data_IF_323396555326
#
_entry.id   IF_323396555326
#
_cell.length_a   1.000
_cell.length_b   1.000
_cell.length_c   1.000
_cell.angle_alpha   90.00
_cell.angle_beta   90.00
_cell.angle_gamma   90.00
#
_symmetry.space_group_name_H-M   'P 1'
#
loop_
_entity.id
_entity.type
_entity.pdbx_description
1 polymer ?
#
# COMPACT_ATOMS: atom_id res chain seq x y z
N UNK A 1 7.01 28.63 -48.56
CA UNK A 1 5.84 28.88 -48.13
C UNK A 1 5.43 28.88 -46.70
N UNK A 2 4.84 29.35 -46.38
CA UNK A 2 4.35 29.55 -44.29
C UNK A 2 3.13 28.65 -44.86
N UNK A 3 3.33 27.76 -43.71
CA UNK A 3 2.21 26.81 -43.45
C UNK A 3 0.81 27.60 -42.55
N UNK A 4 -0.28 28.58 -43.17
CA UNK A 4 -1.01 28.65 -42.01
C UNK A 4 -2.05 27.86 -41.99
N UNK A 5 -2.48 27.48 -40.31
CA UNK A 5 -3.50 26.18 -40.42
C UNK A 5 -4.70 26.98 -40.73
N UNK A 6 -5.89 26.07 -41.65
CA UNK A 6 -6.87 26.40 -42.09
C UNK A 6 -8.34 26.86 -40.42
N UNK A 7 -8.73 28.04 -41.47
CA UNK A 7 -9.78 28.46 -40.79
C UNK A 7 -10.14 27.69 -39.97
N UNK A 8 -10.81 26.30 -40.23
CA UNK A 8 -11.78 25.00 -39.45
C UNK A 8 -10.53 24.76 -38.39
N UNK A 9 -9.26 24.60 -38.50
CA UNK A 9 -8.62 24.23 -37.56
C UNK A 9 -8.49 25.01 -36.50
N UNK A 10 -8.48 26.24 -36.66
CA UNK A 10 -8.82 27.35 -35.60
C UNK A 10 -9.63 27.70 -34.91
N UNK A 11 -10.93 26.95 -35.52
CA UNK A 11 -12.30 27.54 -35.04
C UNK A 11 -12.64 26.07 -33.70
N UNK A 12 -12.07 24.66 -34.74
CA UNK A 12 -12.01 23.39 -33.36
C UNK A 12 -11.07 23.64 -32.14
N UNK A 13 -10.18 23.83 -32.52
CA UNK A 13 -9.14 24.78 -31.26
C UNK A 13 -9.76 25.64 -30.32
N UNK A 14 -10.80 26.70 -30.96
CA UNK A 14 -11.68 27.12 -29.79
C UNK A 14 -12.63 27.05 -29.12
N UNK A 15 -13.18 25.54 -29.72
CA UNK A 15 -14.27 24.95 -29.27
C UNK A 15 -14.41 24.01 -27.99
N UNK A 16 -12.79 23.85 -28.15
CA UNK A 16 -12.45 22.42 -27.20
C UNK A 16 -12.83 23.32 -25.85
N UNK A 17 -13.62 22.17 -24.94
CA UNK A 17 -13.78 22.38 -23.75
C UNK A 17 -12.70 23.20 -22.32
N UNK A 18 -12.40 23.74 -22.29
CA UNK A 18 -11.50 24.50 -21.31
C UNK A 18 -12.13 23.76 -20.11
N UNK A 19 -11.17 22.83 -19.44
CA UNK A 19 -11.06 22.37 -18.08
C UNK A 19 -11.18 22.65 -16.83
N UNK A 20 -12.07 22.70 -16.42
CA UNK A 20 -12.22 23.46 -14.80
C UNK A 20 -11.66 22.95 -14.13
N UNK A 21 -11.09 23.70 -13.39
CA UNK A 21 -10.28 23.21 -12.57
C UNK A 21 -10.93 23.40 -11.21
N UNK A 22 -11.64 22.41 -10.34
CA UNK A 22 -12.62 22.33 -9.22
C UNK A 22 -11.64 22.91 -8.48
N UNK A 23 -12.13 24.09 -6.97
CA UNK A 23 -11.40 24.55 -6.45
C UNK A 23 -11.65 23.74 -4.76
N UNK A 24 -10.02 23.36 -4.62
CA UNK A 24 -9.92 22.24 -3.68
C UNK A 24 -10.49 22.93 -2.54
N UNK A 25 -11.17 22.48 -2.07
CA UNK A 25 -11.76 23.38 -0.55
C UNK A 25 -11.08 23.31 0.48
N UNK A 26 -10.37 24.49 0.73
CA UNK A 26 -9.33 24.18 2.05
C UNK A 26 -10.07 24.93 3.28
N UNK A 27 -10.24 23.56 3.21
CA UNK A 27 -10.43 23.14 5.29
C UNK A 27 -9.07 23.37 6.11
N UNK A 28 -9.44 24.45 6.88
CA UNK A 28 -8.14 24.73 7.47
C UNK A 28 -8.05 23.54 8.61
N UNK A 29 -7.62 23.20 8.96
CA UNK A 29 -7.01 21.98 9.95
C UNK A 29 -6.30 22.65 10.60
N UNK A 30 -6.78 22.92 11.84
CA UNK A 30 -6.30 23.48 13.15
C UNK A 30 -5.01 22.25 13.81
N UNK A 31 -3.88 22.34 13.17
CA UNK A 31 -3.37 21.67 13.73
C UNK A 31 -2.42 21.83 15.10
N UNK A 32 -3.17 21.41 16.20
CA UNK A 32 -2.37 21.58 17.74
C UNK A 32 -1.74 20.52 18.25
N UNK A 33 0.03 20.90 18.19
CA UNK A 33 0.80 19.34 18.24
C UNK A 33 0.40 18.69 19.53
N UNK A 34 -0.54 19.59 20.60
CA UNK A 34 -0.12 18.61 21.99
C UNK A 34 -1.38 18.22 22.26
N UNK A 35 -3.07 17.94 21.42
CA UNK A 35 -3.91 17.49 21.35
C UNK A 35 -4.12 16.37 20.41
N UNK A 36 -3.09 15.78 20.01
CA UNK A 36 -2.73 14.68 19.35
C UNK A 36 -2.36 13.10 20.75
N UNK A 37 -4.10 12.71 20.74
CA UNK A 37 -3.60 11.30 21.40
C UNK A 37 -2.67 10.64 20.78
N UNK A 38 -1.94 9.71 21.61
CA UNK A 38 -0.83 9.34 21.22
C UNK A 38 -1.29 8.05 20.71
N UNK A 39 -0.83 7.90 19.03
CA UNK A 39 -1.52 6.63 18.11
C UNK A 39 -1.25 5.35 19.06
N UNK A 40 -2.59 4.86 19.27
CA UNK A 40 -2.47 3.01 19.81
C UNK A 40 -1.77 2.33 19.29
N UNK A 41 -0.79 2.17 19.61
CA UNK A 41 0.22 0.96 18.96
C UNK A 41 -0.30 -0.62 18.88
N UNK A 42 -0.84 -0.53 17.59
CA UNK A 42 -1.92 -1.60 17.15
C UNK A 42 -0.82 -3.16 17.24
N UNK A 43 -1.13 -3.79 18.23
CA UNK A 43 -0.26 -5.09 18.37
C UNK A 43 -0.39 -6.05 16.93
N UNK A 44 0.30 -6.12 16.03
CA UNK A 44 0.15 -7.00 15.09
C UNK A 44 0.57 -8.39 15.15
N UNK A 45 -0.78 -8.79 14.54
CA UNK A 45 -1.14 -10.12 14.96
C UNK A 45 -1.13 -10.93 13.61
N UNK A 46 0.72 -11.34 14.21
CA UNK A 46 0.94 -12.29 13.34
C UNK A 46 0.38 -14.07 12.79
N UNK A 47 -0.05 -14.22 13.58
CA UNK A 47 -0.51 -15.94 14.02
C UNK A 47 -2.33 -16.08 13.94
N UNK A 48 -3.16 -14.85 13.83
CA UNK A 48 -4.45 -14.88 13.08
C UNK A 48 -4.43 -14.63 12.00
N UNK A 49 -5.71 -14.91 10.80
CA UNK A 49 -6.15 -13.99 9.68
C UNK A 49 -7.46 -14.15 9.86
N UNK A 50 -8.12 -13.55 8.90
CA UNK A 50 -9.62 -13.71 8.86
C UNK A 50 -10.00 -14.53 8.86
N UNK A 51 -9.40 -15.76 8.73
CA UNK A 51 -9.91 -17.49 8.22
C UNK A 51 -9.33 -17.84 9.46
N UNK A 52 -8.73 -17.65 10.32
CA UNK A 52 -7.97 -18.08 11.21
C UNK A 52 -6.82 -18.27 11.65
N UNK A 53 -6.63 -19.17 12.27
CA UNK A 53 -5.10 -19.73 12.68
C UNK A 53 -4.09 -19.68 11.45
N UNK A 54 -2.86 -19.28 11.32
CA UNK A 54 -2.17 -19.16 10.40
C UNK A 54 -1.14 -20.51 10.28
N UNK A 55 -0.65 -20.98 9.21
CA UNK A 55 0.29 -22.49 8.92
C UNK A 55 1.43 -21.36 9.36
N UNK A 56 2.77 -22.05 9.91
CA UNK A 56 3.93 -21.96 9.71
C UNK A 56 4.77 -22.28 8.66
N UNK A 57 5.15 -21.77 7.67
CA UNK A 57 6.18 -21.93 6.90
C UNK A 57 7.29 -21.66 7.01
N UNK A 58 8.32 -22.43 7.19
CA UNK A 58 9.51 -22.44 7.30
C UNK A 58 10.51 -23.37 6.25
N UNK A 59 11.46 -23.22 6.32
CA UNK A 59 13.01 -23.60 5.66
C UNK A 59 14.02 -22.73 4.87
N UNK A 60 14.71 -23.12 3.84
CA UNK A 60 15.84 -22.28 3.25
C UNK A 60 15.72 -22.31 1.72
N UNK A 61 15.86 -21.17 1.28
CA UNK A 61 16.17 -21.31 -0.42
C UNK A 61 17.56 -20.21 -0.55
N UNK A 62 18.00 -20.60 -1.58
CA UNK A 62 19.47 -20.00 -2.07
C UNK A 62 20.26 -19.74 -0.48
N UNK A 63 20.62 -20.55 0.58
CA UNK A 63 21.51 -20.11 1.34
C UNK A 63 20.93 -19.14 2.39
N UNK A 64 19.64 -18.74 2.10
CA UNK A 64 18.96 -18.55 3.47
C UNK A 64 17.85 -18.65 3.99
N UNK A 65 17.59 -18.99 5.20
CA UNK A 65 16.70 -19.60 5.67
C UNK A 65 15.22 -18.41 5.64
N UNK A 66 13.98 -19.06 5.71
CA UNK A 66 12.64 -18.20 5.79
C UNK A 66 12.01 -18.45 6.85
N UNK A 67 10.91 -17.73 7.14
CA UNK A 67 9.95 -18.34 7.87
C UNK A 67 8.88 -16.87 7.54
N UNK A 68 7.75 -17.44 7.92
CA UNK A 68 6.36 -16.86 7.54
C UNK A 68 5.11 -17.33 7.92
N UNK A 69 4.06 -16.62 8.20
CA UNK A 69 3.12 -17.36 8.14
C UNK A 69 1.71 -17.42 7.38
N UNK A 70 0.88 -18.23 6.92
CA UNK A 70 0.48 -18.53 6.02
C UNK A 70 -0.99 -18.52 5.85
N UNK A 71 -1.79 -17.99 5.35
CA UNK A 71 -3.17 -18.59 5.46
C UNK A 71 -3.56 -19.96 5.01
N UNK A 72 -4.41 -20.49 5.48
CA UNK A 72 -4.76 -22.19 5.66
C UNK A 72 -5.61 -22.49 4.07
N UNK A 73 -6.76 -21.48 3.52
CA UNK A 73 -7.29 -21.45 2.24
C UNK A 73 -5.89 -21.14 1.00
N UNK A 74 -6.39 -22.57 0.11
CA UNK A 74 -5.87 -22.60 -0.84
C UNK A 74 -5.73 -21.25 -1.85
N UNK A 75 -4.74 -21.33 -2.47
CA UNK A 75 -4.80 -20.19 -3.70
C UNK A 75 -5.63 -19.98 -4.49
N UNK A 76 -6.09 -20.41 -4.98
CA UNK A 76 -7.28 -20.38 -5.78
C UNK A 76 -8.67 -19.79 -5.51
N UNK A 77 -8.51 -19.62 -3.46
CA UNK A 77 -9.85 -19.13 -3.67
C UNK A 77 -10.08 -18.08 -3.54
N UNK A 78 -9.41 -16.77 -3.87
CA UNK A 78 -9.67 -15.59 -4.06
C UNK A 78 -9.89 -14.70 -2.79
N UNK A 79 -9.62 -15.40 -1.79
CA UNK A 79 -9.88 -14.77 -0.39
C UNK A 79 -8.62 -14.64 0.08
N UNK A 80 -7.47 -15.34 -0.08
CA UNK A 80 -6.07 -15.69 0.02
C UNK A 80 -5.27 -14.39 1.35
N UNK A 81 -5.13 -14.62 2.56
CA UNK A 81 -4.34 -13.37 2.97
C UNK A 81 -3.04 -13.18 2.25
N UNK A 82 -2.33 -12.81 2.69
CA UNK A 82 -0.96 -12.13 2.50
C UNK A 82 -0.16 -12.90 3.34
N UNK A 83 1.01 -13.39 3.51
CA UNK A 83 1.89 -14.13 3.95
C UNK A 83 2.65 -13.18 5.08
N UNK A 84 2.36 -13.24 6.11
CA UNK A 84 3.12 -12.16 6.92
C UNK A 84 4.47 -12.99 6.89
N UNK A 85 5.51 -12.69 6.84
CA UNK A 85 7.07 -12.81 6.75
C UNK A 85 8.11 -12.47 7.50
N UNK A 86 8.64 -13.16 8.40
CA UNK A 86 9.63 -12.71 9.31
C UNK A 86 11.66 -12.33 9.02
N UNK A 87 11.52 -11.92 9.51
CA UNK A 87 13.27 -11.87 9.55
C UNK A 87 13.98 -12.19 11.09
N UNK A 88 15.47 -12.74 10.40
CA UNK A 88 16.02 -13.12 11.27
C UNK A 88 17.03 -12.04 12.08
N UNK A 89 16.58 -11.54 13.18
CA UNK A 89 17.75 -10.64 13.52
C UNK A 89 19.37 -10.90 14.73
N UNK A 90 19.53 -10.09 14.69
CA UNK A 90 20.96 -10.04 15.10
C UNK A 90 21.42 -11.01 16.41
N UNK A 91 20.16 -11.14 16.88
CA UNK A 91 20.50 -12.15 17.91
C UNK A 91 20.04 -13.79 17.65
N UNK A 92 19.67 -13.91 16.21
CA UNK A 92 18.83 -14.92 15.86
C UNK A 92 17.82 -15.66 16.20
N UNK A 93 16.58 -14.38 16.55
CA UNK A 93 15.64 -14.63 16.87
C UNK A 93 14.25 -13.93 15.57
N UNK A 94 13.69 -14.54 15.18
CA UNK A 94 12.37 -14.59 13.81
C UNK A 94 11.86 -13.13 14.66
N UNK A 95 11.79 -12.23 14.11
CA UNK A 95 10.95 -11.08 13.99
C UNK A 95 10.03 -10.43 12.98
N UNK A 96 8.83 -9.89 13.11
CA UNK A 96 8.19 -9.50 11.81
C UNK A 96 9.04 -8.70 10.99
N UNK A 97 8.64 -8.93 9.56
CA UNK A 97 9.13 -7.76 8.72
C UNK A 97 8.13 -7.35 8.48
N UNK A 98 8.37 -6.14 9.44
CA UNK A 98 7.07 -5.01 9.22
C UNK A 98 7.70 -4.02 8.25
N UNK A 99 7.00 -4.35 7.56
CA UNK A 99 7.03 -3.88 5.96
C UNK A 99 7.73 -2.13 5.87
N UNK A 100 8.62 -2.12 5.79
CA UNK A 100 9.64 -0.75 5.57
C UNK A 100 8.56 -0.04 4.92
N UNK A 101 7.60 0.88 5.75
CA UNK A 101 6.49 1.92 5.37
C UNK A 101 7.50 2.52 4.26
N UNK A 102 7.32 2.80 2.89
CA UNK A 102 7.64 3.26 2.13
C UNK A 102 7.34 4.68 2.09
#
# INVERSE_FOLDING_TARGET
>A
SKKIASADEVKARQEAPKATVSAIKAEAQIYDPWATQPAVVQSFDAWHCKHGDRIVRDGEKNGRAYYGMSCIKTLNSGEQCETNWFVLNAEGAWVPKIASVK
#
